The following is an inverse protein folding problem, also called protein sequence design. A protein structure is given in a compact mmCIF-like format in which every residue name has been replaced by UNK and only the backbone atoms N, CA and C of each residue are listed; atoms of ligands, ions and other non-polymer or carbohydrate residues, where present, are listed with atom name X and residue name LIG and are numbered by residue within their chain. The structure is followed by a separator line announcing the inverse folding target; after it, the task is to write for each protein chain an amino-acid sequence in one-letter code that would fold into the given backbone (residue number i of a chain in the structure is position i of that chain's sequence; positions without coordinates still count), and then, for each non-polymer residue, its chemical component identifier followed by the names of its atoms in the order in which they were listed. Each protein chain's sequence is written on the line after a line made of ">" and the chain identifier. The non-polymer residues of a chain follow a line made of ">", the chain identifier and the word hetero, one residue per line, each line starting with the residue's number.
data_IF_125497154957
#
_entry.id   IF_125497154957
#
_cell.length_a   1.000
_cell.length_b   1.000
_cell.length_c   1.000
_cell.angle_alpha   90.00
_cell.angle_beta   90.00
_cell.angle_gamma   90.00
#
_symmetry.space_group_name_H-M   'P 1'
#
loop_
_entity.id
_entity.type
_entity.pdbx_description
1 polymer ?
#
# COMPACT_ATOMS: atom_id res chain seq x y z
N UNK A 1 -7.32 10.62 -7.86
CA UNK A 1 -5.88 9.91 -8.58
C UNK A 1 -4.83 10.07 -7.33
N UNK A 2 -4.46 10.84 -6.97
CA UNK A 2 -3.36 11.49 -6.07
C UNK A 2 -3.30 10.39 -4.81
N UNK A 3 -4.73 9.93 -4.15
CA UNK A 3 -4.88 8.80 -3.56
C UNK A 3 -4.02 7.36 -3.85
N UNK A 4 -4.99 7.21 -4.86
CA UNK A 4 -4.99 5.68 -5.56
C UNK A 4 -3.45 5.74 -6.29
N UNK A 5 -2.66 7.21 -6.44
CA UNK A 5 -0.98 6.97 -6.50
C UNK A 5 -0.36 6.45 -5.22
N UNK A 6 -0.89 7.53 -4.39
CA UNK A 6 0.43 6.78 -3.26
C UNK A 6 0.22 5.78 -2.71
N UNK A 7 -1.36 4.99 -2.67
CA UNK A 7 -1.64 3.92 -2.08
C UNK A 7 -0.72 2.58 -3.04
N UNK A 8 -0.76 2.32 -3.95
CA UNK A 8 -0.52 1.65 -5.12
C UNK A 8 0.74 1.53 -5.24
N UNK A 9 1.86 2.96 -4.87
CA UNK A 9 3.05 3.23 -5.17
C UNK A 9 3.93 2.21 -3.81
N UNK A 10 3.03 2.53 -2.63
CA UNK A 10 3.57 1.85 -1.16
C UNK A 10 2.82 0.79 -1.16
N UNK A 11 1.83 -0.27 -1.60
CA UNK A 11 1.68 -1.67 -2.18
C UNK A 11 2.36 -2.55 -3.27
N UNK A 12 2.56 -1.70 -4.41
CA UNK A 12 3.37 -2.18 -5.34
C UNK A 12 5.29 -1.76 -4.72
N UNK A 13 5.48 -1.13 -3.86
CA UNK A 13 6.48 -1.88 -3.32
C UNK A 13 7.00 -2.51 -2.25
N UNK A 14 5.63 -2.81 -1.43
CA UNK A 14 6.18 -3.86 -0.60
C UNK A 14 5.84 -5.24 -1.24
N UNK A 15 5.05 -5.34 -2.02
CA UNK A 15 4.82 -6.49 -3.65
C UNK A 15 6.05 -6.96 -4.14
N UNK A 16 7.10 -5.99 -4.78
CA UNK A 16 8.18 -6.00 -5.01
C UNK A 16 9.33 -6.17 -3.81
N UNK A 17 9.62 -5.59 -2.28
CA UNK A 17 9.88 -6.11 -1.91
C UNK A 17 9.88 -7.65 -1.73
N UNK A 18 8.38 -8.30 -1.28
CA UNK A 18 9.00 -9.80 -0.75
C UNK A 18 9.01 -10.50 -2.38
N UNK A 19 8.73 -10.20 -3.31
CA UNK A 19 9.09 -11.10 -5.29
C UNK A 19 11.12 -10.81 -4.39
N UNK A 20 11.75 -9.71 -4.13
CA UNK A 20 13.11 -9.13 -4.84
C UNK A 20 14.15 -10.19 -3.33
N UNK A 21 13.35 -10.03 -2.11
CA UNK A 21 13.85 -10.69 -1.38
C UNK A 21 13.85 -12.54 -1.16
N UNK A 22 12.80 -12.75 -1.90
CA UNK A 22 12.51 -14.31 -2.11
C UNK A 22 13.22 -14.64 -2.96
N UNK A 23 13.51 -13.93 -4.36
CA UNK A 23 13.95 -14.13 -5.39
C UNK A 23 15.97 -14.21 -5.27
N UNK A 24 16.37 -13.30 -4.16
CA UNK A 24 17.49 -12.82 -3.75
C UNK A 24 17.86 -14.67 -3.29
N UNK A 25 17.03 -14.60 -1.88
CA UNK A 25 16.88 -15.60 -0.98
C UNK A 25 17.41 -17.19 -2.15
N UNK A 26 16.63 -17.30 -2.76
CA UNK A 26 16.20 -18.18 -3.52
C UNK A 26 17.83 -18.57 -4.30
N UNK A 27 18.74 -17.31 -5.10
CA UNK A 27 19.10 -17.03 -5.87
C UNK A 27 20.99 -17.30 -5.00
N UNK A 28 20.93 -16.71 -3.92
CA UNK A 28 21.77 -17.02 -2.92
C UNK A 28 22.14 -18.71 -1.79
N UNK A 29 21.47 -19.44 -2.16
CA UNK A 29 20.80 -20.96 -1.69
C UNK A 29 20.94 -21.83 -2.90
N UNK A 30 21.11 -21.49 -3.82
CA UNK A 30 21.70 -22.22 -5.06
C UNK A 30 19.97 -23.24 -5.83
N UNK A 31 18.62 -22.78 -4.61
CA UNK A 31 17.76 -23.27 -5.54
C UNK A 31 16.79 -22.51 -6.45
N UNK A 32 17.33 -21.86 -7.45
CA UNK A 32 17.21 -21.24 -8.62
C UNK A 32 16.05 -21.68 -9.57
N UNK A 33 15.85 -23.67 -9.44
CA UNK A 33 14.06 -23.86 -9.27
C UNK A 33 13.61 -23.21 -9.06
N UNK A 34 13.30 -22.83 -8.21
CA UNK A 34 11.96 -22.29 -6.95
C UNK A 34 11.55 -20.86 -7.85
N UNK A 35 12.63 -20.00 -8.35
CA UNK A 35 12.26 -18.99 -9.40
C UNK A 35 10.81 -18.96 -9.70
N UNK A 36 10.28 -20.19 -10.56
CA UNK A 36 9.44 -20.00 -11.01
C UNK A 36 7.90 -20.07 -10.21
N UNK A 37 7.84 -20.76 -8.70
CA UNK A 37 6.88 -20.90 -7.96
C UNK A 37 6.69 -19.51 -6.84
N UNK A 38 7.97 -18.60 -6.73
CA UNK A 38 7.37 -17.05 -6.91
C UNK A 38 7.06 -16.26 -7.71
N UNK A 39 7.09 -16.67 -8.91
CA UNK A 39 6.63 -15.74 -10.61
C UNK A 39 5.03 -16.30 -10.57
N UNK A 40 5.38 -17.58 -10.22
CA UNK A 40 3.54 -18.10 -10.76
C UNK A 40 2.72 -17.72 -9.26
N UNK A 41 3.36 -17.62 -8.30
CA UNK A 41 2.47 -17.32 -7.05
C UNK A 41 2.28 -15.80 -7.06
N UNK A 42 2.91 -14.91 -7.58
CA UNK A 42 2.64 -13.27 -7.40
C UNK A 42 1.64 -13.02 -8.61
N UNK A 43 1.81 -13.83 -9.94
CA UNK A 43 0.88 -13.61 -11.05
C UNK A 43 -0.56 -14.15 -10.50
N UNK A 44 -0.56 -15.14 -9.59
CA UNK A 44 -1.98 -15.43 -9.10
C UNK A 44 -2.55 -14.60 -8.22
N UNK A 45 -1.70 -14.44 -7.21
CA UNK A 45 -1.82 -13.31 -6.53
C UNK A 45 -2.71 -12.11 -7.12
N UNK A 46 -1.92 -11.25 -8.15
CA UNK A 46 -2.31 -10.33 -8.93
C UNK A 46 -3.38 -10.91 -9.46
N UNK A 47 -3.53 -11.69 -10.18
CA UNK A 47 -5.21 -12.28 -10.65
C UNK A 47 -6.32 -12.05 -9.21
N UNK A 48 -6.31 -12.90 -8.23
CA UNK A 48 -6.71 -13.26 -7.27
C UNK A 48 -7.41 -11.69 -6.74
N UNK A 49 -6.11 -10.24 -6.45
CA UNK A 49 -6.24 -9.34 -5.73
C UNK A 49 -7.48 -8.45 -7.02
N UNK A 50 -7.33 -8.71 -8.62
CA UNK A 50 -7.79 -7.65 -9.39
C UNK A 50 -9.79 -8.74 -9.27
N UNK A 51 -9.43 -9.34 -9.34
CA UNK A 51 -11.11 -9.86 -8.83
C UNK A 51 -11.58 -9.87 -7.95
N UNK A 52 -10.96 -9.76 -6.91
CA UNK A 52 -11.37 -9.16 -5.65
C UNK A 52 -12.11 -8.02 -5.25
N UNK A 53 -11.07 -6.83 -6.36
CA UNK A 53 -11.13 -5.78 -6.48
C UNK A 53 -12.45 -4.96 -7.23
N UNK A 54 -12.69 -6.29 -7.90
CA UNK A 54 -13.77 -5.65 -9.45
C UNK A 54 -15.23 -6.09 -8.25
N UNK A 55 -15.33 -7.48 -7.81
CA UNK A 55 -16.28 -7.89 -6.96
C UNK A 55 -16.31 -6.88 -5.62
N UNK A 56 -15.49 -5.92 -4.90
CA UNK A 56 -15.84 -5.32 -4.16
C UNK A 56 -16.49 -3.82 -4.58
N UNK A 57 -16.02 -3.26 -5.84
CA UNK A 57 -16.65 -2.41 -6.15
C UNK A 57 -17.90 -2.20 -7.02
N UNK A 58 -18.57 -3.36 -7.24
CA UNK A 58 -19.94 -4.10 -7.77
C UNK A 58 -20.53 -4.03 -6.31
N UNK A 59 -19.73 -4.67 -5.46
CA UNK A 59 -20.88 -4.32 -3.60
C UNK A 59 -20.88 -3.13 -3.35
N UNK A 60 -20.01 -2.58 -3.55
CA UNK A 60 -20.10 -0.94 -3.18
C UNK A 60 -20.96 0.26 -3.88
N UNK A 61 -22.21 0.16 -4.44
CA UNK A 61 -22.88 0.49 -4.98
C UNK A 61 -23.93 1.59 -4.09
N UNK A 62 -24.51 0.80 -2.60
CA UNK A 62 -25.62 1.44 -1.31
C UNK A 62 -24.23 1.95 -0.50
N UNK A 63 -24.79 3.37 -0.04
CA UNK A 63 -23.75 3.96 0.80
C UNK A 63 -24.00 3.26 1.89
N UNK A 64 -24.40 2.43 2.62
CA UNK A 64 -24.80 1.95 3.79
C UNK A 64 -22.72 0.91 3.62
N UNK A 65 -22.74 0.49 2.59
CA UNK A 65 -22.02 -0.79 2.15
C UNK A 65 -20.67 0.08 2.05
N UNK A 66 -20.64 1.02 0.75
CA UNK A 66 -19.52 2.25 1.02
C UNK A 66 -19.02 2.24 2.33
N UNK A 67 -19.57 2.61 3.54
CA UNK A 67 -19.03 3.33 4.64
C UNK A 67 -18.47 1.77 5.67
N UNK A 68 -19.43 0.97 5.32
CA UNK A 68 -18.04 -0.36 5.68
C UNK A 68 -17.32 -0.88 5.01
N UNK A 69 -17.31 -0.55 4.01
CA UNK A 69 -15.79 -1.05 2.99
C UNK A 69 -15.02 0.30 3.45
N UNK A 70 -15.38 1.29 3.43
CA UNK A 70 -14.03 2.23 3.80
C UNK A 70 -13.71 2.33 5.27
N UNK A 71 -14.43 1.11 6.38
CA UNK A 71 -14.29 1.07 7.66
C UNK A 71 -13.13 0.10 7.71
N UNK A 72 -13.63 -1.06 6.65
CA UNK A 72 -12.53 -2.01 6.34
C UNK A 72 -11.26 -1.66 6.08
N UNK A 73 -11.27 -0.72 5.08
CA UNK A 73 -9.96 -0.24 4.65
C UNK A 73 -9.31 0.71 5.19
N UNK A 74 -10.20 1.43 6.41
CA UNK A 74 -8.84 2.50 7.31
C UNK A 74 -8.74 1.48 8.63
N UNK A 75 -9.15 -0.05 8.66
CA UNK A 75 -8.82 -0.56 10.23
C UNK A 75 -7.85 -1.46 9.25
N UNK A 76 -7.55 -1.84 8.31
CA UNK A 76 -6.54 -2.49 7.49
C UNK A 76 -5.35 -1.70 7.44
N UNK A 77 -5.39 -0.35 6.72
CA UNK A 77 -4.21 0.59 6.30
C UNK A 77 -3.90 1.06 7.95
N UNK A 78 -4.82 1.12 8.53
CA UNK A 78 -4.27 1.58 10.44
C UNK A 78 -3.35 0.07 10.86
N UNK A 79 -4.38 -0.64 10.64
CA UNK A 79 -3.48 -2.36 11.20
C UNK A 79 -2.12 -2.14 10.45
N UNK A 80 -1.98 -2.30 9.39
CA UNK A 80 -0.65 -2.67 8.33
C UNK A 80 0.55 -1.33 8.68
N UNK A 81 -0.01 0.06 9.13
CA UNK A 81 0.47 1.28 9.81
C UNK A 81 1.48 0.73 11.28
N UNK A 82 0.96 0.12 11.70
CA UNK A 82 1.20 -0.38 13.72
C UNK A 82 2.22 -1.44 13.05
N UNK A 83 1.73 -2.14 12.55
CA UNK A 83 2.86 -3.05 12.30
C UNK A 83 4.39 -3.23 11.16
N UNK A 84 4.10 -1.95 10.17
CA UNK A 84 5.29 -1.32 9.96
C UNK A 84 6.28 -0.55 10.68
N UNK A 85 5.44 0.22 11.73
CA UNK A 85 6.11 0.62 12.43
C UNK A 85 6.92 0.01 13.61
N UNK A 86 6.36 -1.24 13.88
CA UNK A 86 7.29 -2.04 14.81
C UNK A 86 8.12 -3.31 14.07
N UNK A 87 7.71 -3.51 12.64
CA UNK A 87 8.35 -4.72 12.13
C UNK A 87 9.13 -4.58 11.05
N UNK A 88 9.70 -3.36 10.69
CA UNK A 88 10.07 -2.57 9.58
C UNK A 88 11.85 -3.02 9.49
N UNK A 89 12.58 -3.12 10.90
CA UNK A 89 13.65 -3.47 10.79
C UNK A 89 13.66 -4.98 10.73
N UNK A 90 12.63 -5.92 10.91
CA UNK A 90 12.96 -7.77 11.13
C UNK A 90 11.79 -8.10 9.63
N UNK A 91 11.05 -7.36 8.82
CA UNK A 91 10.76 -7.60 7.81
C UNK A 91 11.43 -8.82 7.00
N UNK A 92 12.52 -8.38 6.47
CA UNK A 92 13.86 -9.15 5.62
C UNK A 92 13.89 -10.68 6.31
N UNK A 93 14.27 -10.64 7.44
CA UNK A 93 14.16 -11.65 8.70
C UNK A 93 13.20 -12.83 8.31
N UNK A 94 12.20 -11.70 8.93
CA UNK A 94 10.91 -12.80 8.72
C UNK A 94 10.26 -13.49 7.57
N UNK A 95 10.75 -12.79 5.98
CA UNK A 95 10.60 -12.97 5.04
C UNK A 95 11.17 -13.94 4.54
N UNK A 96 12.71 -14.17 4.70
CA UNK A 96 13.37 -15.00 5.02
C UNK A 96 13.69 -16.62 5.45
N UNK A 97 13.12 -15.89 6.92
CA UNK A 97 12.85 -17.40 7.49
C UNK A 97 11.77 -18.40 7.05
N UNK A 98 10.75 -17.57 7.00
CA UNK A 98 9.08 -18.07 6.83
C UNK A 98 9.87 -19.00 5.25
N UNK A 99 10.47 -18.22 4.14
CA UNK A 99 10.51 -18.50 2.98
C UNK A 99 11.43 -19.69 2.85
N UNK A 100 12.53 -19.69 3.75
CA UNK A 100 13.15 -21.08 4.53
C UNK A 100 12.59 -21.87 4.97
N UNK A 101 11.42 -21.98 5.66
CA UNK A 101 10.58 -23.26 6.18
C UNK A 101 9.98 -23.87 4.74
N UNK A 102 9.40 -22.53 4.03
CA UNK A 102 8.85 -23.21 2.94
C UNK A 102 9.58 -23.87 1.99
N UNK A 103 11.10 -23.59 1.58
CA UNK A 103 11.77 -24.30 1.04
C UNK A 103 12.77 -25.68 1.57
N UNK A 104 12.60 -25.89 2.48
CA UNK A 104 13.15 -27.16 3.22
C UNK A 104 12.89 -28.48 2.45
N UNK A 105 11.09 -28.71 2.03
CA UNK A 105 11.16 -29.64 1.67
C UNK A 105 11.92 -29.47 0.09
N UNK A 106 12.10 -30.88 -0.65
CA UNK A 106 11.96 -31.29 -1.67
C UNK A 106 11.18 -31.63 -2.63
N UNK A 107 11.83 -31.03 -4.40
CA UNK A 107 10.87 -31.26 -5.49
C UNK A 107 9.49 -30.80 -5.25
N UNK A 108 8.22 -31.27 -5.82
CA UNK A 108 7.15 -30.77 -5.89
C UNK A 108 6.95 -29.56 -4.52
N UNK A 109 6.77 -30.55 -3.25
CA UNK A 109 6.13 -30.02 -1.74
C UNK A 109 7.21 -28.56 -2.03
N UNK A 110 8.84 -28.51 -2.47
CA UNK A 110 9.04 -27.04 -2.44
C UNK A 110 8.44 -25.75 -2.97
N UNK A 111 8.63 -26.50 -3.94
CA UNK A 111 7.83 -25.71 -5.37
C UNK A 111 6.77 -24.60 -5.01
N UNK A 112 5.17 -25.95 -4.15
CA UNK A 112 4.09 -25.94 -3.27
C UNK A 112 3.93 -24.77 -2.46
N UNK A 113 5.20 -24.93 -1.40
CA UNK A 113 5.58 -24.45 -0.48
C UNK A 113 6.02 -22.62 -1.02
N UNK A 114 6.19 -22.70 -1.66
CA UNK A 114 7.05 -21.36 -1.91
C UNK A 114 6.22 -20.84 -2.92
N UNK A 115 5.47 -21.29 -3.41
CA UNK A 115 4.37 -21.14 -4.47
C UNK A 115 3.34 -19.92 -3.08
N UNK A 116 2.25 -20.83 -2.54
CA UNK A 116 1.34 -21.04 -1.24
C UNK A 116 2.03 -19.72 -0.69
N UNK A 117 3.45 -19.66 0.09
CA UNK A 117 4.29 -18.49 0.94
C UNK A 117 4.22 -17.50 0.21
N UNK A 118 4.21 -17.19 -1.45
CA UNK A 118 4.35 -15.88 -2.10
C UNK A 118 2.69 -15.58 -2.72
N UNK A 119 2.32 -16.40 -2.89
CA UNK A 119 0.68 -16.40 -3.46
C UNK A 119 -0.03 -15.38 -1.73
N UNK A 120 0.02 -16.28 -0.15
CA UNK A 120 -0.55 -15.58 0.34
C UNK A 120 0.18 -14.44 0.84
N UNK A 121 1.93 -13.88 0.95
CA UNK A 121 1.99 -12.77 1.09
C UNK A 121 1.88 -11.70 0.34
N UNK A 122 1.92 -11.85 -0.89
CA UNK A 122 1.41 -10.80 -2.25
C UNK A 122 -0.22 -10.32 -2.14
N UNK A 123 -1.11 -11.67 -1.67
CA UNK A 123 -2.59 -11.60 -1.69
C UNK A 123 -2.83 -10.53 -0.46
N UNK A 124 -2.49 -10.91 0.59
CA UNK A 124 -2.86 -9.77 1.65
C UNK A 124 -2.07 -8.20 1.21
N UNK A 125 -1.15 -7.99 0.53
CA UNK A 125 -1.26 -6.65 0.11
C UNK A 125 -1.68 -6.08 -1.05
N UNK A 126 -2.54 -6.95 -1.92
CA UNK A 126 -3.20 -7.26 -2.67
C UNK A 126 -4.88 -6.96 -2.34
N UNK A 127 -5.20 -7.53 -1.21
CA UNK A 127 -6.34 -7.23 -0.88
C UNK A 127 -6.81 -5.55 0.31
N UNK A 128 -5.43 -5.77 0.55
CA UNK A 128 -5.33 -4.08 1.50
C UNK A 128 -5.98 -2.97 0.21
N UNK A 129 -4.58 -3.14 -0.63
CA UNK A 129 -4.99 -2.02 -2.17
C UNK A 129 -6.56 -2.37 -2.68
N UNK A 130 -7.08 -3.80 -2.79
CA UNK A 130 -8.47 -3.61 -3.29
C UNK A 130 -9.78 -3.32 -2.55
N UNK A 131 -9.58 -2.88 -1.51
CA UNK A 131 -10.77 -2.59 -0.22
C UNK A 131 -10.52 -0.89 -0.53
N UNK A 132 -9.21 -0.51 -0.08
CA UNK A 132 -9.12 1.01 -0.57
C UNK A 132 -9.39 1.24 -2.26
N UNK A 133 -9.07 0.34 -3.27
CA UNK A 133 -9.32 1.05 -4.24
C UNK A 133 -10.94 1.07 -4.67
N UNK A 134 -11.58 -0.08 -3.81
CA UNK A 134 -13.16 0.01 -3.92
C UNK A 134 -13.49 1.44 -3.38
N UNK A 135 -13.02 1.66 -1.86
CA UNK A 135 -13.51 2.84 -1.42
C UNK A 135 -13.59 3.90 -2.52
N UNK A 136 -12.53 4.10 -2.83
CA UNK A 136 -12.33 5.46 -3.55
C UNK A 136 -12.81 5.18 -5.01
N UNK A 137 -13.67 4.33 -5.17
CA UNK A 137 -14.50 4.35 -6.91
C UNK A 137 -15.58 5.41 -6.45
N UNK A 138 -16.24 6.04 -5.81
CA UNK A 138 -17.33 6.79 -5.78
C UNK A 138 -16.76 8.25 -5.55
N UNK A 139 -15.73 7.82 -4.91
CA UNK A 139 -14.78 9.50 -4.45
C UNK A 139 -14.18 10.09 -5.58
N UNK A 140 -14.07 9.26 -6.86
CA UNK A 140 -13.28 9.80 -8.26
C UNK A 140 -13.86 9.10 -9.34
N UNK A 141 -13.45 9.38 -10.51
CA UNK A 141 -13.62 9.52 -11.75
C UNK A 141 -12.80 7.79 -12.27
N UNK A 142 -13.04 7.21 -12.77
CA UNK A 142 -12.55 5.68 -13.26
C UNK A 142 -11.07 6.04 -13.93
N UNK A 143 -11.04 7.44 -14.66
CA UNK A 143 -9.93 7.41 -15.67
C UNK A 143 -8.69 8.12 -14.46
N UNK A 144 -9.06 8.64 -13.32
CA UNK A 144 -8.16 9.12 -12.43
C UNK A 144 -8.09 8.35 -11.30
N UNK A 145 -8.69 7.44 -11.21
CA UNK A 145 -8.29 6.00 -10.51
C UNK A 145 -7.27 5.19 -11.52
N UNK A 146 -7.69 4.39 -12.60
CA UNK A 146 -6.77 3.99 -13.61
C UNK A 146 -5.44 4.61 -13.45
N UNK A 147 -5.58 5.91 -13.83
CA UNK A 147 -3.93 6.50 -14.12
C UNK A 147 -3.44 6.77 -12.64
N UNK A 148 -3.75 7.04 -11.79
CA UNK A 148 -3.08 7.04 -10.51
C UNK A 148 -2.51 5.65 -9.82
N UNK A 149 -3.34 4.46 -10.20
CA UNK A 149 -2.92 3.30 -10.03
C UNK A 149 -1.61 3.01 -11.38
N UNK A 150 -1.51 2.95 -12.14
CA UNK A 150 -0.41 3.13 -13.16
C UNK A 150 0.17 4.03 -13.02
N UNK A 151 0.60 5.10 -12.26
CA UNK A 151 1.53 5.92 -12.33
C UNK A 151 2.13 5.26 -10.77
N UNK A 152 1.22 4.53 -10.23
CA UNK A 152 1.81 4.03 -8.60
C UNK A 152 2.81 3.51 -8.94
N UNK A 153 2.41 2.27 -9.73
CA UNK A 153 2.30 1.00 -10.26
C UNK A 153 4.12 1.08 -10.97
N UNK A 154 3.66 1.87 -11.37
CA UNK A 154 5.62 2.07 -12.20
C UNK A 154 6.69 3.30 -11.43
N UNK A 155 6.10 3.73 -10.44
CA UNK A 155 6.72 4.39 -9.76
C UNK A 155 7.41 3.57 -8.92
N UNK A 156 6.58 2.73 -8.02
CA UNK A 156 6.62 1.45 -7.52
C UNK A 156 8.46 0.53 -8.12
N UNK A 157 7.66 0.18 -9.28
CA UNK A 157 8.65 -0.56 -9.79
C UNK A 157 10.11 0.05 -10.23
N UNK A 158 10.20 1.25 -10.38
CA UNK A 158 11.51 2.18 -10.98
C UNK A 158 11.89 2.28 -9.55
N UNK A 159 11.32 2.00 -8.14
CA UNK A 159 12.13 2.42 -7.01
C UNK A 159 12.70 1.07 -6.52
N UNK A 160 11.62 0.23 -6.84
CA UNK A 160 12.19 -1.32 -6.57
C UNK A 160 13.56 -1.80 -7.22
N UNK A 161 13.58 -1.43 -8.82
CA UNK A 161 14.99 -1.44 -9.70
C UNK A 161 15.80 -0.83 -9.10
N UNK A 162 15.54 0.13 -8.66
CA UNK A 162 16.59 1.53 -8.26
C UNK A 162 17.16 0.84 -7.35
N UNK A 163 16.34 0.15 -6.11
CA UNK A 163 16.89 -0.17 -4.99
C UNK A 163 18.01 -1.65 -5.12
N UNK A 164 17.05 -2.25 -6.04
CA UNK A 164 17.92 -3.56 -6.72
C UNK A 164 19.24 -3.19 -6.98
N UNK A 165 19.49 -2.11 -7.75
CA UNK A 165 20.92 -2.00 -8.12
C UNK A 165 21.57 -0.67 -7.23
N UNK A 166 20.91 0.24 -6.86
CA UNK A 166 21.96 1.25 -5.86
C UNK A 166 21.73 0.85 -4.64
N UNK A 167 20.77 -0.48 -3.89
CA UNK A 167 20.91 -0.92 -2.69
C UNK A 167 21.03 0.20 -1.25
N UNK A 168 22.19 0.41 -1.02
CA UNK A 168 22.57 1.54 0.22
C UNK A 168 21.75 2.44 -0.18
N UNK A 169 21.83 3.38 -1.16
CA UNK A 169 21.40 4.48 -1.43
C UNK A 169 19.82 4.99 -1.01
N UNK A 170 18.82 4.03 -0.98
CA UNK A 170 17.63 4.32 -1.00
C UNK A 170 17.29 3.63 0.94
N UNK A 171 16.84 5.26 0.93
CA UNK A 171 16.47 4.56 2.52
C UNK A 171 15.14 4.25 2.88
N UNK A 172 14.83 3.11 2.43
CA UNK A 172 13.66 2.67 2.93
C UNK A 172 12.87 3.12 3.67
N UNK A 173 13.72 3.21 5.54
CA UNK A 173 13.07 3.15 6.73
C UNK A 173 12.66 4.71 6.36
N UNK A 174 13.18 6.05 5.71
CA UNK A 174 12.92 6.83 6.16
C UNK A 174 11.27 7.05 4.79
N UNK A 175 11.44 6.28 3.79
CA UNK A 175 10.23 6.18 2.79
C UNK A 175 9.58 5.87 3.29
N UNK A 176 9.02 4.60 4.38
CA UNK A 176 7.75 4.15 4.90
C UNK A 176 7.39 5.05 6.49
N UNK A 177 8.67 6.03 6.76
CA UNK A 177 8.06 6.59 7.96
C UNK A 177 6.74 7.77 7.30
N UNK A 178 7.25 8.02 6.38
CA UNK A 178 6.89 9.21 5.00
C UNK A 178 5.47 8.99 4.80
N UNK A 179 5.15 7.95 4.27
CA UNK A 179 4.68 7.35 3.93
C UNK A 179 3.09 6.48 4.98
N UNK A 180 3.74 6.27 6.03
CA UNK A 180 3.24 5.89 7.15
C UNK A 180 1.91 7.66 7.55
N UNK A 181 2.98 8.61 7.87
CA UNK A 181 2.45 9.96 8.06
C UNK A 181 0.97 9.97 6.76
N UNK A 182 1.19 9.63 5.66
CA UNK A 182 0.21 10.19 4.45
C UNK A 182 -1.41 9.27 4.75
N UNK A 183 -0.21 7.43 5.22
CA UNK A 183 -1.78 6.71 5.82
C UNK A 183 -2.40 7.15 6.99
N UNK A 184 -2.02 7.92 7.77
CA UNK A 184 -2.63 8.09 9.42
C UNK A 184 -3.56 9.15 8.30
N UNK A 185 -3.05 10.35 8.18
CA UNK A 185 -4.14 10.98 7.79
C UNK A 185 -5.23 10.51 6.50
N UNK A 186 -4.91 9.40 5.47
CA UNK A 186 -5.85 9.25 4.99
C UNK A 186 -7.06 7.99 5.78
N UNK A 187 -6.50 6.89 6.86
CA UNK A 187 -7.07 6.94 7.82
C UNK A 187 -8.17 8.03 8.32
N UNK A 188 -8.09 9.02 8.84
CA UNK A 188 -9.12 9.85 9.10
C UNK A 188 -9.61 10.52 7.80
N UNK A 189 -9.43 10.29 7.24
CA UNK A 189 -10.14 10.72 5.66
C UNK A 189 -11.45 9.89 5.55
N UNK A 190 -10.63 8.53 5.41
CA UNK A 190 -11.51 7.67 5.26
C UNK A 190 -12.68 6.96 6.59
N UNK A 191 -12.62 7.23 7.26
CA UNK A 191 -13.33 7.67 8.87
C UNK A 191 -14.21 8.18 8.58
N UNK A 192 -14.42 9.62 8.33
CA UNK A 192 -14.99 10.63 8.14
C UNK A 192 -15.89 11.04 6.72
N UNK A 193 -15.64 10.38 5.65
CA UNK A 193 -16.45 9.09 4.59
C UNK A 193 -17.19 8.04 5.02
N UNK A 194 -16.93 7.45 5.66
CA UNK A 194 -17.53 6.40 6.49
C UNK A 194 -18.60 6.66 7.02
N UNK A 195 -18.03 7.92 7.75
CA UNK A 195 -19.25 8.55 8.96
C UNK A 195 -20.08 9.47 8.11
N UNK A 196 -20.15 9.92 6.83
CA UNK A 196 -20.74 10.44 6.07
C UNK A 196 -22.12 9.82 5.27
N UNK A 197 -21.37 8.44 5.25
CA UNK A 197 -21.94 7.21 4.12
C UNK A 197 -23.02 6.72 4.93
N UNK A 198 -23.05 6.45 6.27
CA UNK A 198 -23.68 5.75 7.25
C UNK A 198 -24.56 6.80 7.46
N UNK A 199 -24.42 8.47 7.63
CA UNK A 199 -25.66 9.29 7.98
C UNK A 199 -26.33 9.66 6.86
N UNK A 200 -25.96 9.64 5.06
CA UNK A 200 -26.28 9.14 3.75
C UNK A 200 -27.52 8.50 4.14
N UNK A 201 -26.79 7.37 4.14
CA UNK A 201 -27.22 5.68 4.66
C UNK A 201 -28.84 5.79 5.80
N UNK A 202 -29.11 6.71 6.32
CA UNK A 202 -29.49 6.76 7.88
C UNK A 202 -29.40 5.44 8.86
N UNK A 203 -28.15 5.24 8.75
CA UNK A 203 -27.59 4.35 9.80
C UNK A 203 -27.62 4.70 11.10
N UNK A 204 -27.88 5.60 11.69
CA UNK A 204 -26.88 6.16 12.80
C UNK A 204 -28.21 6.83 13.96
N UNK A 205 -28.18 6.82 15.08
CA UNK A 205 -29.27 6.73 15.98
C UNK A 205 -29.06 8.70 16.20
N UNK A 206 -28.82 9.46 15.17
CA UNK A 206 -28.66 10.94 15.20
C UNK A 206 -29.20 11.47 14.15
N UNK A 207 -29.14 12.60 13.97
CA UNK A 207 -29.68 13.47 13.16
C UNK A 207 -29.26 13.34 11.32
N UNK A 208 -29.42 12.13 10.60
CA UNK A 208 -28.97 11.78 9.78
C UNK A 208 -28.61 12.92 8.99
N UNK A 209 -29.43 13.81 8.35
CA UNK A 209 -30.04 14.78 7.41
C UNK A 209 -29.02 15.93 7.84
N UNK A 210 -28.91 16.29 9.19
CA UNK A 210 -28.10 17.58 9.41
C UNK A 210 -26.51 16.95 9.52
N UNK A 211 -25.81 15.69 9.72
CA UNK A 211 -24.40 15.19 9.87
C UNK A 211 -24.10 14.77 8.10
N UNK A 212 -25.16 14.69 7.27
CA UNK A 212 -25.19 14.21 6.12
C UNK A 212 -24.87 15.63 5.15
N UNK A 213 -25.43 17.14 5.35
CA UNK A 213 -25.22 18.06 5.01
C UNK A 213 -23.97 18.58 5.44
N UNK A 214 -23.88 18.74 6.70
CA UNK A 214 -22.61 19.11 7.74
C UNK A 214 -21.30 18.56 7.12
N UNK A 215 -21.14 17.16 6.33
CA UNK A 215 -19.97 16.82 6.18
C UNK A 215 -19.86 16.16 4.70
N UNK A 216 -20.58 16.80 3.92
CA UNK A 216 -20.54 16.92 2.34
C UNK A 216 -19.62 17.76 1.81
N UNK A 217 -18.94 18.51 2.18
CA UNK A 217 -17.92 19.67 1.96
C UNK A 217 -16.81 18.66 2.06
N UNK A 218 -16.67 18.27 2.85
CA UNK A 218 -15.73 17.30 3.81
C UNK A 218 -15.25 16.15 3.52
N UNK A 219 -16.68 15.56 3.23
CA UNK A 219 -15.79 13.90 2.41
C UNK A 219 -16.03 13.85 0.90
N UNK A 220 -17.37 14.50 0.29
CA UNK A 220 -17.35 14.29 -1.01
C UNK A 220 -16.48 15.97 -1.57
N UNK A 221 -16.82 17.33 -1.15
CA UNK A 221 -17.13 18.40 -1.54
C UNK A 221 -15.42 18.98 -2.06
N UNK A 222 -15.05 20.43 -2.24
CA UNK A 222 -14.05 20.80 -2.39
C UNK A 222 -12.66 20.61 -1.37
N UNK A 223 -13.12 20.83 0.20
CA UNK A 223 -12.24 20.49 1.17
C UNK A 223 -11.98 18.93 0.89
N UNK A 224 -12.78 17.78 0.14
CA UNK A 224 -12.06 16.28 0.56
C UNK A 224 -10.92 16.45 -0.72
N UNK A 225 -11.13 17.56 -1.57
CA UNK A 225 -9.93 17.87 -2.63
C UNK A 225 -8.85 18.26 -2.46
N UNK A 226 -8.93 19.15 -1.43
CA UNK A 226 -8.04 20.00 -0.89
C UNK A 226 -7.10 19.29 0.45
N UNK A 227 -7.88 18.05 1.22
CA UNK A 227 -7.32 17.14 1.68
C UNK A 227 -6.87 16.13 1.33
N UNK A 228 -6.78 15.78 0.05
CA UNK A 228 -6.40 14.77 -0.48
C UNK A 228 -4.82 15.58 -1.48
N UNK A 229 -4.80 16.92 -1.40
CA UNK A 229 -4.05 17.49 -2.16
C UNK A 229 -2.56 17.49 -0.82
N UNK A 230 -3.51 18.14 0.20
CA UNK A 230 -2.53 18.07 1.30
C UNK A 230 -1.73 16.90 1.86
N UNK A 231 -2.42 15.43 1.88
CA UNK A 231 -1.96 14.43 2.02
C UNK A 231 -0.72 14.25 1.14
N UNK A 232 -0.14 14.69 0.25
CA UNK A 232 0.90 14.62 -0.73
C UNK A 232 1.76 15.56 -0.62
N UNK A 233 1.14 16.91 -0.44
CA UNK A 233 2.41 17.58 -0.05
C UNK A 233 3.13 18.03 1.05
N UNK A 234 2.10 17.55 2.14
CA UNK A 234 3.17 17.13 3.37
C UNK A 234 4.00 16.29 3.62
N UNK A 235 3.89 15.34 3.01
CA UNK A 235 5.15 14.52 2.83
C UNK A 235 5.87 14.24 2.23
N UNK A 236 5.70 15.24 1.05
CA UNK A 236 6.53 15.57 -0.30
C UNK A 236 7.40 16.35 0.33
N UNK A 237 7.06 17.82 1.13
CA UNK A 237 7.36 18.82 1.39
C UNK A 237 8.08 18.48 3.06
N UNK A 238 8.09 17.28 3.69
CA UNK A 238 8.91 17.04 4.47
C UNK A 238 9.69 16.02 4.62
N UNK A 239 9.90 15.63 3.30
CA UNK A 239 10.77 14.58 2.73
C UNK A 239 12.21 15.41 1.17
N UNK A 240 11.59 16.52 1.11
CA UNK A 240 12.62 17.61 0.73
C UNK A 240 13.15 18.24 1.65
N UNK A 241 12.53 18.81 2.91
CA UNK A 241 12.96 19.39 3.67
C UNK A 241 13.90 18.36 4.70
N UNK A 242 14.03 17.19 4.87
CA UNK A 242 14.28 16.33 5.42
C UNK A 242 15.88 16.58 5.03
N UNK A 243 15.73 15.76 3.44
CA UNK A 243 17.04 15.78 2.55
C UNK A 243 18.15 16.97 2.41
N UNK A 244 17.39 18.13 2.14
CA UNK A 244 18.13 18.97 2.32
C UNK A 244 19.18 19.13 4.00
N UNK A 245 18.65 18.72 5.20
CA UNK A 245 19.18 18.95 6.34
C UNK A 245 20.30 17.57 6.73
N UNK A 246 19.87 16.87 5.75
CA UNK A 246 21.33 15.86 5.40
C UNK A 246 22.46 16.01 4.39
N UNK A 247 22.46 17.59 3.61
CA UNK A 247 23.26 17.37 2.91
C UNK A 247 24.33 18.57 3.09
N UNK A 248 24.29 18.82 3.99
CA UNK A 248 26.34 19.78 4.16
C UNK A 248 27.10 19.29 5.81
N UNK A 249 28.00 17.93 5.22
CA UNK A 249 29.25 17.85 6.23
C UNK A 249 30.36 17.33 5.25
N UNK A 250 30.31 17.03 3.76
CA UNK A 250 31.12 16.51 3.22
C UNK A 250 32.70 17.31 2.52
N UNK A 251 31.95 18.75 2.61
CA UNK A 251 33.39 19.16 1.92
C UNK A 251 34.07 20.53 2.52
N UNK A 252 34.30 20.39 3.80
CA UNK A 252 35.72 21.20 4.81
C UNK A 252 36.52 20.21 4.56
N UNK A 253 36.09 19.11 4.21
CA UNK A 253 37.88 18.40 5.05
C UNK A 253 38.57 17.97 3.73
N UNK A 254 38.72 18.89 2.46
CA UNK A 254 39.56 18.52 1.05
C UNK A 254 40.05 18.99 0.56
N UNK A 255 40.43 20.30 1.30
CA UNK A 255 41.41 21.22 1.20
C UNK A 255 42.22 21.69 2.76
N UNK A 256 43.11 20.73 3.41
CA UNK A 256 43.76 21.41 4.33
C UNK A 256 44.88 20.39 4.23
#
# INVERSE_FOLDING_TARGET
>A
MSQMLMVTLREGIEMFLIVAIAAAYLRKTGRTALLSAVWWGAAAAAAASLVLGVWLAEVAVLPFRQGILALIAAALVLSMVVYMLKAARRMRSEIADRLEAAARRTGLAAWLGVFLFTLLMITREGMEFAFVAASLTQQANAIALVSGALLGLVAAGSLAVAWARYGHRVDLRLFFQVTSIFLVLFVLQLLLYAFHEFTEAGALPIDNAYWHLATEEWAEGEYANLISLALILIPLAWLAYASLRKAPATQAHAQS
#
